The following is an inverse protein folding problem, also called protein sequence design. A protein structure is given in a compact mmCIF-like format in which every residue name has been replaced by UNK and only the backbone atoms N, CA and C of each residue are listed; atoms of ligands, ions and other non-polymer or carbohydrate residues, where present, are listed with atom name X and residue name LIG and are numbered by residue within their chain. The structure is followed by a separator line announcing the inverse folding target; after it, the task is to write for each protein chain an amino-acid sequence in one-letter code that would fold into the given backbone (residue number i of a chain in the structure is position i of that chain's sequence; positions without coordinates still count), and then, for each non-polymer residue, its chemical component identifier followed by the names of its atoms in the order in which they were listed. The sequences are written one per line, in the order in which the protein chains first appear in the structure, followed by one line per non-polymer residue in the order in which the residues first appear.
data_IF_301804587365
#
_entry.id   IF_301804587365
#
_cell.length_a   1.000
_cell.length_b   1.000
_cell.length_c   1.000
_cell.angle_alpha   90.00
_cell.angle_beta   90.00
_cell.angle_gamma   90.00
#
_symmetry.space_group_name_H-M   'P 1'
#
loop_
_entity.id
_entity.type
_entity.pdbx_description
1 polymer ?
#
# COMPACT_ATOMS: atom_id res chain seq x y z
N UNK A 1 15.72 6.44 -8.58
CA UNK A 1 15.37 4.80 -8.31
C UNK A 1 15.89 4.58 -10.03
N UNK A 2 15.97 3.34 -10.26
CA UNK A 2 16.39 2.84 -11.13
C UNK A 2 15.17 2.62 -12.50
N UNK A 3 15.63 2.64 -13.18
CA UNK A 3 14.54 2.50 -14.74
C UNK A 3 14.25 0.82 -14.85
N UNK A 4 12.73 0.58 -14.61
CA UNK A 4 12.39 -1.16 -15.23
C UNK A 4 13.14 -1.31 -16.42
N UNK A 5 13.34 -0.60 -16.97
CA UNK A 5 13.33 -1.20 -18.55
C UNK A 5 14.81 -1.31 -19.17
N UNK A 6 15.51 -0.66 -18.48
CA UNK A 6 17.26 -0.67 -18.54
C UNK A 6 18.27 -1.99 -18.41
N UNK A 7 18.91 -1.83 -19.29
CA UNK A 7 19.38 -3.17 -19.76
C UNK A 7 20.30 -4.45 -18.49
N UNK A 8 20.43 -3.58 -17.82
CA UNK A 8 20.70 -4.34 -15.90
C UNK A 8 19.61 -4.91 -15.47
N UNK A 9 18.44 -4.67 -15.18
CA UNK A 9 17.25 -4.81 -14.58
C UNK A 9 16.80 -5.40 -15.50
N UNK A 10 16.68 -5.47 -17.20
CA UNK A 10 16.16 -6.55 -17.67
C UNK A 10 17.02 -7.74 -17.70
N UNK A 11 18.18 -7.99 -17.94
CA UNK A 11 18.98 -8.79 -17.52
C UNK A 11 18.74 -9.74 -16.33
N UNK A 12 18.59 -8.70 -15.10
CA UNK A 12 18.76 -9.77 -14.35
C UNK A 12 16.97 -10.06 -13.87
N UNK A 13 16.28 -9.60 -14.14
CA UNK A 13 14.63 -10.18 -14.39
C UNK A 13 14.67 -10.99 -15.21
N UNK A 14 15.70 -11.61 -16.29
CA UNK A 14 15.46 -12.43 -17.30
C UNK A 14 14.36 -12.47 -18.26
N UNK A 15 13.88 -11.16 -18.46
CA UNK A 15 12.66 -10.64 -19.57
C UNK A 15 11.46 -10.70 -18.92
N UNK A 16 11.79 -11.57 -17.19
CA UNK A 16 9.43 -11.77 -16.49
C UNK A 16 9.02 -9.96 -16.49
N UNK A 17 9.74 -8.94 -16.68
CA UNK A 17 9.05 -7.60 -17.31
C UNK A 17 7.82 -8.30 -17.60
N UNK A 18 8.32 -8.75 -19.10
CA UNK A 18 7.18 -8.45 -20.10
C UNK A 18 5.52 -9.45 -19.78
N UNK A 19 5.95 -10.11 -18.83
CA UNK A 19 4.82 -10.73 -18.35
C UNK A 19 3.79 -10.42 -17.41
N UNK A 20 4.10 -9.48 -16.65
CA UNK A 20 3.51 -9.04 -15.57
C UNK A 20 3.27 -7.56 -16.00
N UNK A 21 1.89 -7.08 -15.95
CA UNK A 21 1.86 -5.26 -16.17
C UNK A 21 2.49 -4.46 -15.06
N UNK A 22 3.25 -3.60 -15.20
CA UNK A 22 4.40 -2.62 -14.81
C UNK A 22 4.28 -1.21 -15.16
N UNK A 23 3.32 -0.76 -13.76
CA UNK A 23 2.92 0.13 -14.05
C UNK A 23 3.87 1.38 -13.40
N UNK A 24 5.12 2.68 -13.66
CA UNK A 24 5.97 3.13 -12.90
C UNK A 24 5.24 4.56 -12.87
N UNK A 25 6.25 5.80 -11.93
CA UNK A 25 5.65 7.38 -11.54
C UNK A 25 4.14 7.44 -11.19
N UNK A 26 3.62 6.41 -10.62
CA UNK A 26 2.26 6.64 -10.67
C UNK A 26 2.43 7.82 -9.10
N UNK A 27 1.58 8.50 -9.09
CA UNK A 27 1.68 10.09 -8.14
C UNK A 27 0.50 9.43 -7.56
N UNK A 28 1.01 10.08 -6.09
CA UNK A 28 -0.02 9.44 -4.78
C UNK A 28 -1.29 9.68 -4.96
N UNK A 29 -1.62 10.95 -4.87
CA UNK A 29 -2.51 11.88 -5.29
C UNK A 29 -3.62 10.78 -6.25
N UNK A 30 -3.12 10.58 -7.39
CA UNK A 30 -3.85 9.33 -8.42
C UNK A 30 -3.79 7.80 -7.74
N UNK A 31 -2.74 7.73 -6.85
CA UNK A 31 -3.01 6.09 -6.58
C UNK A 31 -4.48 5.09 -6.27
N UNK A 32 -5.73 5.73 -5.92
CA UNK A 32 -7.01 5.08 -5.88
C UNK A 32 -7.63 5.17 -7.19
N UNK A 33 -7.32 5.51 -8.45
CA UNK A 33 -7.29 5.41 -9.66
C UNK A 33 -6.84 3.46 -9.93
N UNK A 34 -5.90 3.15 -9.51
CA UNK A 34 -5.14 1.75 -9.91
C UNK A 34 -5.26 1.03 -8.99
N UNK A 35 -6.25 1.12 -7.49
CA UNK A 35 -6.53 0.28 -6.24
C UNK A 35 -7.95 -0.46 -7.16
N UNK A 36 -8.30 -1.35 -6.59
CA UNK A 36 -10.37 -1.97 -6.78
C UNK A 36 -10.94 -1.21 -5.45
N UNK A 37 -11.75 -0.76 -5.93
CA UNK A 37 -12.48 -0.50 -4.25
C UNK A 37 -12.74 -2.02 -3.33
N UNK A 38 -12.28 -3.16 -3.16
CA UNK A 38 -12.73 -3.20 -2.69
C UNK A 38 -11.46 -4.50 -2.36
N UNK A 39 -10.48 -3.95 -1.96
CA UNK A 39 -8.96 -4.62 -1.43
C UNK A 39 -8.62 -4.40 -0.41
N UNK A 40 -7.39 -5.06 -0.28
CA UNK A 40 -7.02 -4.78 1.49
C UNK A 40 -5.62 -4.91 1.18
N UNK A 41 -5.26 -3.98 1.74
CA UNK A 41 -3.34 -2.86 1.78
C UNK A 41 -2.80 -3.90 3.11
N UNK A 42 -1.77 -4.51 2.49
CA UNK A 42 -0.98 -5.20 3.27
C UNK A 42 0.42 -4.23 3.35
N UNK A 43 0.77 -4.09 4.54
CA UNK A 43 2.43 -2.69 4.64
C UNK A 43 3.08 -4.08 5.27
N UNK A 44 4.45 -4.85 4.10
CA UNK A 44 5.51 -5.23 4.84
C UNK A 44 6.11 -4.50 5.42
N UNK A 45 6.16 -4.36 6.74
CA UNK A 45 7.07 -3.83 8.03
C UNK A 45 7.79 -4.64 8.94
N UNK A 46 8.82 -4.18 8.86
CA UNK A 46 9.42 -5.10 10.57
C UNK A 46 9.62 -4.41 11.70
N UNK A 47 9.29 -2.98 11.52
CA UNK A 47 9.59 -1.96 12.67
C UNK A 47 8.37 -2.10 13.93
N UNK A 48 7.17 -2.97 13.28
CA UNK A 48 5.89 -2.85 14.50
C UNK A 48 5.74 -4.26 14.87
N UNK A 49 5.23 -3.93 16.44
CA UNK A 49 4.86 -4.58 16.84
C UNK A 49 4.18 -5.41 17.30
N UNK A 50 4.41 -7.12 17.48
CA UNK A 50 3.09 -7.78 17.44
C UNK A 50 2.26 -7.52 18.24
N UNK A 51 2.21 -6.51 19.82
CA UNK A 51 1.56 -6.79 20.74
C UNK A 51 0.64 -5.85 21.09
N UNK A 52 0.58 -4.85 19.81
CA UNK A 52 0.03 -3.41 20.27
C UNK A 52 -1.31 -3.29 19.76
N UNK A 53 -1.97 -4.02 18.84
CA UNK A 53 -3.10 -3.96 18.10
C UNK A 53 -4.13 -4.96 19.11
N UNK A 54 -5.29 -4.15 19.90
CA UNK A 54 -6.37 -4.49 20.11
C UNK A 54 -7.73 -3.11 19.54
N UNK A 55 -7.15 -1.98 18.85
CA UNK A 55 -7.50 -1.16 18.96
C UNK A 55 -7.84 -1.34 16.99
N UNK A 56 -9.37 -1.68 16.53
CA UNK A 56 -9.61 -1.61 14.92
C UNK A 56 -9.46 -0.02 14.74
N UNK A 57 -8.38 0.56 14.09
CA UNK A 57 -9.02 1.76 13.31
C UNK A 57 -9.66 2.20 12.88
N UNK A 58 -10.76 3.30 13.46
CA UNK A 58 -12.24 3.69 12.73
C UNK A 58 -11.60 3.69 11.64
N UNK A 59 -12.64 2.70 10.42
CA UNK A 59 -12.28 2.93 9.36
C UNK A 59 -13.06 4.10 8.62
N UNK A 60 -12.09 4.93 7.64
CA UNK A 60 -13.75 5.88 6.98
C UNK A 60 -13.80 5.36 5.84
N UNK A 61 -15.74 5.78 6.06
CA UNK A 61 -15.74 4.98 4.82
C UNK A 61 -16.41 5.69 3.60
N UNK A 62 -15.49 5.74 2.52
CA UNK A 62 -15.35 6.42 1.09
C UNK A 62 -16.91 6.39 0.33
N UNK A 63 -17.55 5.90 1.38
CA UNK A 63 -19.17 6.16 0.40
C UNK A 63 -19.92 7.71 0.97
N UNK A 64 -18.76 8.57 1.55
CA UNK A 64 -19.37 9.79 1.91
C UNK A 64 -18.78 10.55 0.45
N UNK A 65 -19.77 11.92 0.53
CA UNK A 65 -19.50 12.89 -0.68
C UNK A 65 -18.20 13.38 -0.09
N UNK A 66 -17.13 14.04 -1.60
CA UNK A 66 -16.31 15.08 -1.02
C UNK A 66 -16.63 15.86 -0.07
N UNK A 67 -15.76 15.80 1.20
CA UNK A 67 -15.96 16.32 2.48
C UNK A 67 -15.26 18.49 1.80
N UNK A 68 -16.41 19.08 1.87
CA UNK A 68 -16.05 20.06 1.80
C UNK A 68 -15.33 21.27 3.16
N UNK A 69 -14.40 21.18 3.24
CA UNK A 69 -13.00 22.07 4.03
C UNK A 69 -13.49 23.10 3.42
N UNK A 70 -13.58 24.10 4.73
CA UNK A 70 -13.73 25.82 4.55
C UNK A 70 -12.27 26.08 5.42
N UNK A 71 -11.63 26.93 4.18
CA UNK A 71 -10.55 27.35 4.97
C UNK A 71 -10.80 28.91 6.49
N UNK A 72 -9.71 29.10 6.69
CA UNK A 72 -9.79 30.22 7.89
C UNK A 72 -10.47 31.38 6.97
N UNK A 73 -10.35 31.83 5.43
CA UNK A 73 -10.19 32.70 4.88
C UNK A 73 -11.85 32.81 4.64
N UNK A 74 -12.33 31.48 4.55
CA UNK A 74 -13.84 31.22 4.18
C UNK A 74 -14.26 30.66 2.64
N UNK A 75 -13.33 29.99 2.00
CA UNK A 75 -13.21 29.79 0.66
C UNK A 75 -13.21 28.27 1.07
N UNK A 76 -14.15 27.65 -0.14
CA UNK A 76 -13.95 25.98 0.29
C UNK A 76 -13.26 25.62 -0.86
N UNK A 77 -11.79 24.89 0.18
CA UNK A 77 -10.80 24.18 -0.92
C UNK A 77 -11.20 22.73 -0.59
N UNK A 78 -11.70 22.28 -1.75
CA UNK A 78 -12.00 20.86 -2.48
C UNK A 78 -10.52 20.34 -2.84
N UNK A 79 -10.00 19.58 -1.94
CA UNK A 79 -8.42 18.66 -1.26
C UNK A 79 -9.19 17.18 -2.67
N UNK A 80 -10.05 16.48 -2.84
CA UNK A 80 -10.54 15.77 -3.44
C UNK A 80 -11.47 15.69 -4.82
N UNK A 81 -11.23 15.49 -5.49
CA UNK A 81 -11.60 15.98 -7.18
C UNK A 81 -11.53 14.88 -8.57
N UNK A 82 -12.28 15.17 -9.38
CA UNK A 82 -12.33 14.27 -10.64
C UNK A 82 -11.96 15.05 -11.55
N UNK A 83 -11.05 15.02 -12.43
CA UNK A 83 -10.26 15.62 -13.31
C UNK A 83 -10.51 15.02 -14.53
N UNK A 84 -9.88 14.90 -16.06
CA UNK A 84 -9.74 14.54 -17.40
C UNK A 84 -8.52 14.53 -17.51
N UNK A 85 -7.77 13.15 -18.05
CA UNK A 85 -6.45 13.32 -18.63
C UNK A 85 -6.48 13.18 -20.00
N UNK A 86 -5.25 13.13 -20.45
CA UNK A 86 -4.75 13.90 -21.86
C UNK A 86 -5.94 12.68 -23.20
N UNK A 87 -6.47 11.71 -22.33
CA UNK A 87 -7.28 10.72 -23.00
C UNK A 87 -8.58 11.15 -23.13
N UNK A 88 -9.39 12.23 -22.40
CA UNK A 88 -10.24 12.31 -21.55
C UNK A 88 -10.88 11.49 -20.93
N UNK A 89 -10.14 10.54 -19.98
CA UNK A 89 -10.61 9.45 -18.80
C UNK A 89 -10.67 10.68 -18.09
N UNK A 90 -12.01 9.98 -17.00
CA UNK A 90 -11.76 10.77 -15.52
C UNK A 90 -11.28 10.07 -14.88
N UNK A 91 -10.30 10.83 -13.99
CA UNK A 91 -9.39 10.92 -12.69
C UNK A 91 -9.28 10.95 -11.71
N UNK A 92 -9.70 10.27 -10.66
CA UNK A 92 -9.49 10.94 -9.34
C UNK A 92 -8.64 11.44 -8.84
N UNK A 93 -8.56 12.63 -8.24
CA UNK A 93 -7.33 12.98 -7.57
C UNK A 93 -7.58 13.30 -6.22
N UNK A 94 -6.66 12.89 -5.44
CA UNK A 94 -6.97 13.00 -3.71
C UNK A 94 -5.16 14.14 -3.47
N UNK A 95 -5.33 15.49 -3.18
CA UNK A 95 -4.51 16.39 -2.59
C UNK A 95 -3.84 16.38 -1.09
N UNK A 96 -4.95 15.34 -0.80
CA UNK A 96 -4.41 14.75 0.52
C UNK A 96 -3.27 14.09 0.78
N UNK A 97 -2.80 13.78 -0.16
CA UNK A 97 -1.37 12.69 -0.02
C UNK A 97 -0.25 13.44 -0.34
N UNK A 98 -0.47 14.71 -1.21
CA UNK A 98 1.13 15.59 -1.21
C UNK A 98 0.73 16.59 0.43
N UNK A 99 -0.53 16.73 0.83
CA UNK A 99 -0.36 17.53 1.76
C UNK A 99 0.05 17.35 3.54
N UNK A 100 1.11 18.18 4.06
CA UNK A 100 1.87 17.08 5.23
C UNK A 100 1.03 17.53 6.29
N UNK A 101 0.28 18.37 6.61
CA UNK A 101 -0.68 18.80 7.63
C UNK A 101 -1.79 17.37 7.76
N UNK A 102 -2.09 17.13 6.82
CA UNK A 102 -3.01 15.71 6.44
C UNK A 102 -2.17 14.19 6.67
N UNK A 103 -0.74 14.39 6.42
CA UNK A 103 -0.01 12.78 6.68
C UNK A 103 0.42 12.99 7.92
N UNK A 104 0.48 13.55 8.49
CA UNK A 104 1.05 14.12 10.11
C UNK A 104 -0.15 12.76 10.94
N UNK A 105 -0.84 13.26 10.63
CA UNK A 105 -2.39 12.53 11.20
C UNK A 105 -1.86 10.94 11.19
N UNK A 106 -1.38 10.26 9.88
CA UNK A 106 -1.08 8.98 9.88
C UNK A 106 0.34 8.54 10.43
N UNK A 107 1.16 9.63 10.87
CA UNK A 107 2.52 8.94 11.05
C UNK A 107 2.46 8.06 12.22
N UNK A 108 1.87 8.15 13.16
CA UNK A 108 1.62 7.85 14.62
C UNK A 108 0.52 6.39 14.66
N UNK A 109 0.26 6.36 13.63
CA UNK A 109 -1.13 5.42 13.34
C UNK A 109 -0.87 3.86 13.79
N UNK A 110 -1.08 3.17 14.67
CA UNK A 110 -0.70 2.05 14.91
C UNK A 110 -1.60 1.00 14.27
N UNK A 111 -1.11 0.68 13.05
CA UNK A 111 -2.07 -0.66 12.32
C UNK A 111 -1.51 -1.89 12.63
N UNK A 112 -2.42 -3.32 12.88
CA UNK A 112 -2.92 -4.28 13.14
C UNK A 112 -1.52 -4.77 12.32
N UNK A 113 -0.63 -5.77 13.45
CA UNK A 113 0.80 -6.29 12.76
C UNK A 113 0.35 -7.86 13.12
N UNK A 114 0.70 -8.52 11.86
CA UNK A 114 0.76 -9.98 12.30
C UNK A 114 1.97 -10.40 11.52
N UNK A 115 2.41 -11.51 12.03
CA UNK A 115 3.77 -12.60 10.96
C UNK A 115 3.01 -12.71 9.82
N UNK A 116 3.64 -12.69 8.65
CA UNK A 116 3.50 -13.07 7.68
C UNK A 116 2.67 -14.70 7.39
N UNK A 117 2.98 -15.36 8.65
CA UNK A 117 2.67 -16.66 8.40
C UNK A 117 1.41 -17.08 8.89
N UNK A 118 1.06 -16.20 9.67
CA UNK A 118 0.13 -16.00 10.88
C UNK A 118 -1.03 -15.16 10.41
N UNK A 119 -1.20 -14.74 9.42
CA UNK A 119 -2.46 -14.11 8.66
C UNK A 119 -2.92 -14.92 8.06
N UNK A 120 -4.46 -14.66 7.47
CA UNK A 120 -5.14 -15.20 6.52
C UNK A 120 -5.17 -13.68 5.10
N UNK A 121 -4.67 -14.18 4.20
CA UNK A 121 -4.54 -13.06 3.12
C UNK A 121 -5.83 -13.72 2.05
N UNK A 122 -6.85 -11.97 1.74
CA UNK A 122 -7.77 -11.98 1.08
C UNK A 122 -7.59 -13.50 -0.03
N UNK A 123 -8.42 -13.13 -1.01
CA UNK A 123 -8.24 -14.82 -2.26
C UNK A 123 -8.18 -13.44 -3.65
N UNK A 124 -8.84 -12.28 -3.37
CA UNK A 124 -8.76 -11.51 -4.73
C UNK A 124 -8.40 -9.82 -3.85
N UNK A 125 -7.45 -9.25 -5.09
CA UNK A 125 -7.37 -7.39 -4.90
C UNK A 125 -6.43 -7.50 -3.69
N UNK A 126 -5.62 -8.09 -3.36
CA UNK A 126 -4.57 -8.44 -2.40
C UNK A 126 -3.66 -6.72 -2.61
N UNK A 127 -3.63 -6.01 -2.28
CA UNK A 127 -2.32 -4.55 -2.93
C UNK A 127 -1.18 -4.89 -1.30
N UNK A 128 -0.12 -5.52 -1.94
CA UNK A 128 1.34 -5.21 -0.81
C UNK A 128 2.37 -3.67 -1.48
N UNK A 129 1.97 -3.11 -0.32
CA UNK A 129 3.30 -2.55 -0.01
C UNK A 129 4.21 -2.47 0.46
N UNK A 130 5.64 -2.39 0.09
CA UNK A 130 6.90 -2.45 0.22
C UNK A 130 7.82 -1.38 -0.02
N UNK A 131 7.92 -0.76 1.31
CA UNK A 131 9.23 0.79 1.04
C UNK A 131 10.42 0.37 0.73
N UNK A 132 11.00 1.30 0.83
CA UNK A 132 12.35 1.41 0.21
C UNK A 132 13.29 1.40 1.19
N UNK A 133 14.91 0.64 0.81
CA UNK A 133 15.52 0.09 2.07
C UNK A 133 16.12 1.19 3.06
N UNK A 134 16.21 2.54 2.82
CA UNK A 134 16.62 3.55 3.98
C UNK A 134 15.82 4.55 4.57
N UNK A 135 14.52 4.16 4.29
CA UNK A 135 13.12 5.07 5.04
C UNK A 135 12.40 3.91 5.90
N UNK A 136 11.61 3.98 7.00
CA UNK A 136 10.98 3.18 7.62
C UNK A 136 9.56 3.55 6.67
N UNK A 137 8.21 3.16 7.11
CA UNK A 137 6.53 3.20 6.56
C UNK A 137 6.63 4.57 6.11
N UNK A 138 6.08 4.96 4.74
CA UNK A 138 6.13 6.12 4.30
C UNK A 138 4.14 6.51 4.98
N UNK A 139 3.81 7.67 5.64
CA UNK A 139 2.61 8.03 5.97
C UNK A 139 1.82 8.23 4.88
N UNK A 140 1.91 8.12 3.75
CA UNK A 140 1.28 7.95 2.99
C UNK A 140 0.53 6.47 2.80
N UNK A 141 1.45 5.53 2.88
CA UNK A 141 1.10 3.92 2.75
C UNK A 141 0.25 3.44 3.80
N UNK A 142 0.63 4.53 5.13
CA UNK A 142 -0.07 3.91 6.28
C UNK A 142 -1.30 4.47 5.71
N UNK A 143 -1.83 5.75 5.65
CA UNK A 143 -3.09 6.29 5.04
C UNK A 143 -3.80 5.54 3.89
N UNK A 144 -3.05 5.02 3.01
CA UNK A 144 -3.84 4.70 2.37
C UNK A 144 -4.34 2.79 2.31
N UNK A 145 -3.53 2.08 3.87
CA UNK A 145 -3.62 1.35 4.45
C UNK A 145 -4.97 1.75 5.24
N UNK A 146 -5.26 2.76 6.01
CA UNK A 146 -6.24 3.05 6.26
C UNK A 146 -7.55 3.32 5.86
N UNK A 147 -7.42 3.46 4.30
CA UNK A 147 -8.48 3.65 3.40
C UNK A 147 -9.18 2.49 2.92
N UNK A 148 -8.16 1.20 2.84
CA UNK A 148 -8.15 0.14 2.38
C UNK A 148 -8.42 -1.14 3.24
N UNK A 149 -8.80 -0.87 4.39
CA UNK A 149 -8.56 -1.86 5.95
C UNK A 149 -7.61 -2.51 5.73
N UNK A 150 -6.45 -1.78 5.99
CA UNK A 150 -4.83 -2.51 5.58
C UNK A 150 -4.50 -2.75 7.48
N UNK A 151 -3.59 -3.72 6.93
CA UNK A 151 -2.59 -4.53 7.95
C UNK A 151 -1.29 -4.57 8.08
N UNK A 152 -0.63 -4.63 8.78
CA UNK A 152 1.04 -4.55 8.39
C UNK A 152 1.27 -6.10 8.90
N UNK A 153 2.62 -6.37 7.02
CA UNK A 153 2.88 -7.94 8.04
C UNK A 153 4.28 -8.03 8.07
N UNK A 154 4.87 -8.52 9.08
CA UNK A 154 5.93 -8.47 9.33
C UNK A 154 6.49 -9.99 9.15
N UNK A 155 8.21 -10.26 8.68
CA UNK A 155 8.93 -11.46 8.74
C UNK A 155 9.62 -11.61 9.89
N UNK A 156 9.54 -12.69 10.72
CA UNK A 156 10.82 -12.25 11.89
C UNK A 156 11.98 -12.91 11.34
N UNK A 157 12.58 -11.59 11.89
CA UNK A 157 14.28 -11.34 12.33
C UNK A 157 14.78 -11.73 13.32
N UNK A 158 15.64 -12.27 13.36
CA UNK A 158 16.85 -12.92 14.73
C UNK A 158 17.82 -11.82 14.58
N UNK A 159 18.79 -11.99 15.97
CA UNK A 159 19.82 -11.34 16.20
C UNK A 159 19.74 -10.04 16.18
N UNK A 160 18.70 -9.46 16.48
CA UNK A 160 18.33 -7.82 16.34
C UNK A 160 19.05 -7.32 15.28
N UNK A 161 18.62 -7.88 13.79
CA UNK A 161 18.31 -7.42 12.57
C UNK A 161 17.38 -6.39 12.59
N UNK A 162 16.80 -5.19 11.63
CA UNK A 162 16.19 -4.34 11.63
C UNK A 162 15.21 -4.69 10.61
N UNK A 163 16.39 -5.33 9.15
CA UNK A 163 15.00 -5.42 8.23
C UNK A 163 16.08 -6.76 6.75
N UNK A 164 15.06 -7.02 6.44
CA UNK A 164 15.41 -7.84 4.95
C UNK A 164 15.63 -6.77 3.65
N UNK A 165 16.71 -7.03 2.99
CA UNK A 165 16.52 -6.76 1.47
C UNK A 165 14.42 -6.88 0.97
N UNK A 166 14.67 -5.30 0.35
CA UNK A 166 13.17 -5.53 0.31
C UNK A 166 12.22 -6.72 -0.73
N UNK A 167 13.57 -7.44 -1.61
CA UNK A 167 13.11 -7.77 -2.78
C UNK A 167 12.61 -9.17 -1.96
N UNK A 168 13.95 -10.15 -1.45
CA UNK A 168 13.49 -11.14 -0.16
C UNK A 168 12.69 -10.85 0.39
N UNK A 169 11.77 -9.82 0.98
CA UNK A 169 10.74 -9.60 1.95
C UNK A 169 9.24 -10.00 0.81
N UNK A 170 9.60 -9.45 -0.32
CA UNK A 170 8.27 -9.72 -1.22
C UNK A 170 8.30 -10.88 -1.57
N UNK A 171 9.56 -11.41 -2.15
CA UNK A 171 9.23 -12.91 -2.31
C UNK A 171 8.82 -14.02 -1.44
N UNK A 172 9.61 -13.65 0.53
CA UNK A 172 8.47 -14.66 1.45
C UNK A 172 7.26 -14.22 1.39
N UNK A 173 6.52 -12.99 1.13
CA UNK A 173 5.38 -12.67 1.02
C UNK A 173 4.23 -13.23 0.31
N UNK A 174 5.13 -12.91 -1.05
CA UNK A 174 4.37 -13.59 -2.12
C UNK A 174 4.45 -14.89 -2.36
N UNK A 175 5.32 -15.87 -2.07
CA UNK A 175 4.98 -17.06 -2.10
C UNK A 175 4.22 -18.06 -1.05
N UNK A 176 3.69 -16.94 0.43
CA UNK A 176 2.82 -17.60 1.25
C UNK A 176 1.90 -17.14 1.05
N UNK A 177 1.23 -15.78 0.44
CA UNK A 177 -0.13 -15.63 -0.60
C UNK A 177 -0.34 -16.59 -1.64
N UNK A 178 0.65 -17.12 -2.29
CA UNK A 178 0.81 -18.40 -3.34
C UNK A 178 0.50 -19.27 -2.91
N UNK A 179 0.79 -19.73 -1.33
CA UNK A 179 0.64 -21.31 -1.04
C UNK A 179 -0.90 -21.31 -0.90
N UNK A 180 -1.52 -20.27 0.68
CA UNK A 180 -2.79 -19.65 0.48
C UNK A 180 -3.75 -19.94 -0.40
N UNK A 181 -3.34 -19.35 -1.85
CA UNK A 181 -4.30 -18.95 -2.76
C UNK A 181 -4.38 -20.69 -3.58
N UNK A 182 -3.27 -21.47 -3.24
CA UNK A 182 -3.04 -22.74 -3.84
C UNK A 182 -4.18 -24.05 -2.90
N UNK A 183 -3.20 -23.81 -1.44
CA UNK A 183 -4.15 -25.26 -0.89
C UNK A 183 -5.32 -25.34 -1.12
N UNK A 184 -6.09 -23.97 -1.51
CA UNK A 184 -7.51 -24.27 -2.06
C UNK A 184 -7.82 -25.34 -3.05
N UNK A 185 -6.63 -25.02 -4.05
CA UNK A 185 -6.94 -26.14 -5.44
C UNK A 185 -6.52 -27.70 -5.38
N UNK A 186 -5.95 -27.58 -4.14
CA UNK A 186 -5.56 -29.32 -3.72
C UNK A 186 -7.19 -30.02 -3.05
N UNK A 187 -7.62 -28.93 -2.86
CA UNK A 187 -8.97 -29.23 -2.20
C UNK A 187 -10.50 -28.83 -2.27
N UNK A 188 -10.52 -29.19 -3.83
CA UNK A 188 -11.41 -28.89 -5.47
C UNK A 188 -11.62 -30.27 -6.08
#
# INVERSE_FOLDING_TARGET
CVDPWEHKVLRAGCGGHFRIPIINNIEWTQISNYIPKKSTVFIADNSADISASSATPEFINYDEAPEEEVNEDGEVEVKKYVTTNEDDQPVAIDETYDEPTELEKFEDIDLPCHLYSGIKFPKENIVLYVGGETHGVDARAVKLACEYGGEKVKIPLENSMESLNSSFAVTIILYEIKRQLAEKYILK
#
